data_IF_246041622695
#
_entry.id   IF_246041622695
#
_cell.length_a   1.000
_cell.length_b   1.000
_cell.length_c   1.000
_cell.angle_alpha   90.00
_cell.angle_beta   90.00
_cell.angle_gamma   90.00
#
_symmetry.space_group_name_H-M   'P 1'
#
loop_
_entity.id
_entity.type
_entity.pdbx_description
1 polymer ?
#
# COMPACT_ATOMS: atom_id res chain seq x y z
N UNK A 1 24.07 -38.68 16.72
CA UNK A 1 23.52 -38.83 15.42
C UNK A 1 22.12 -38.15 16.00
N UNK A 2 21.88 -36.82 15.44
CA UNK A 2 20.72 -36.49 15.59
C UNK A 2 20.12 -36.19 14.02
N UNK A 3 18.73 -36.94 13.55
CA UNK A 3 18.61 -36.71 12.33
C UNK A 3 17.04 -35.25 12.63
N UNK A 4 17.98 -34.35 12.24
CA UNK A 4 16.57 -33.05 11.69
C UNK A 4 15.67 -33.73 10.76
N UNK A 5 14.39 -33.72 11.43
CA UNK A 5 13.07 -33.76 10.11
C UNK A 5 13.02 -32.45 9.70
N UNK A 6 13.77 -32.51 8.27
CA UNK A 6 13.26 -31.32 6.90
C UNK A 6 11.79 -31.69 6.75
N UNK A 7 11.03 -30.43 7.16
CA UNK A 7 9.21 -30.73 7.15
C UNK A 7 9.15 -30.28 5.46
N UNK A 8 8.67 -30.85 4.41
CA UNK A 8 8.51 -30.15 3.37
C UNK A 8 6.88 -29.89 3.28
N UNK A 9 7.86 -28.24 2.17
CA UNK A 9 6.29 -27.97 1.63
C UNK A 9 5.70 -26.70 2.25
N UNK A 10 6.18 -25.63 2.90
CA UNK A 10 5.32 -24.76 2.85
C UNK A 10 5.19 -24.42 1.44
N UNK A 11 3.52 -24.38 0.81
CA UNK A 11 3.61 -24.77 -0.56
C UNK A 11 3.53 -22.82 -0.29
N UNK A 12 3.87 -22.01 -1.67
CA UNK A 12 4.30 -20.35 -1.52
C UNK A 12 2.72 -20.73 -2.03
N UNK A 13 2.11 -19.57 -0.79
CA UNK A 13 0.75 -19.41 -1.20
C UNK A 13 0.97 -17.96 -2.59
N UNK A 14 0.66 -18.28 -3.79
CA UNK A 14 0.77 -17.47 -5.26
C UNK A 14 -0.40 -17.03 -5.00
N UNK A 15 -0.18 -15.32 -4.85
CA UNK A 15 -0.58 -14.21 -4.81
C UNK A 15 -1.34 -13.83 -6.28
N UNK A 16 -2.64 -14.08 -6.80
CA UNK A 16 -2.70 -13.43 -8.38
C UNK A 16 -3.21 -11.82 -8.38
N UNK A 17 -2.11 -11.31 -8.64
CA UNK A 17 -2.30 -9.87 -8.95
C UNK A 17 -2.96 -9.73 -10.46
N UNK A 18 -4.08 -9.18 -10.01
CA UNK A 18 -5.00 -8.51 -11.43
C UNK A 18 -4.57 -6.95 -11.33
N UNK A 19 -4.56 -6.51 -13.15
CA UNK A 19 -4.07 -5.14 -13.03
C UNK A 19 -5.56 -5.00 -13.30
N UNK A 20 -6.16 -3.43 -12.70
CA UNK A 20 -7.23 -3.23 -13.28
C UNK A 20 -7.38 -2.57 -15.42
N UNK A 21 -8.45 -2.28 -15.32
CA UNK A 21 -8.37 -1.79 -16.66
C UNK A 21 -7.47 -1.07 -17.37
N UNK A 22 -7.36 0.19 -16.48
CA UNK A 22 -6.53 1.19 -16.97
C UNK A 22 -5.10 0.96 -16.51
N UNK A 23 -4.64 -0.10 -15.49
CA UNK A 23 -2.87 0.12 -15.38
C UNK A 23 -2.48 -1.21 -16.44
N UNK A 24 -3.61 -1.88 -16.64
CA UNK A 24 -3.37 -2.82 -18.35
C UNK A 24 -2.66 -2.18 -18.74
N UNK A 25 -3.61 -1.13 -19.60
CA UNK A 25 -3.51 -0.08 -20.67
C UNK A 25 -2.15 0.77 -20.39
N UNK A 26 -1.97 1.09 -19.22
CA UNK A 26 -0.94 1.73 -19.10
C UNK A 26 0.88 1.11 -19.02
N UNK A 27 0.32 0.05 -18.41
CA UNK A 27 1.20 -1.33 -18.86
C UNK A 27 2.16 -1.54 -20.15
N UNK A 28 1.01 -1.56 -20.94
CA UNK A 28 0.91 -2.16 -22.25
C UNK A 28 1.78 -0.77 -23.10
N UNK A 29 1.53 0.96 -22.92
CA UNK A 29 2.06 2.08 -23.30
C UNK A 29 3.32 1.82 -22.58
N UNK A 30 4.25 1.32 -21.71
CA UNK A 30 5.42 1.33 -21.37
C UNK A 30 5.89 -0.07 -21.85
N UNK A 31 5.44 -1.20 -22.02
CA UNK A 31 6.21 -2.17 -22.87
C UNK A 31 6.33 -1.82 -23.99
N UNK A 32 5.39 -1.39 -24.94
CA UNK A 32 5.90 -0.96 -26.36
C UNK A 32 7.05 0.21 -26.31
N UNK A 33 7.21 1.27 -25.28
CA UNK A 33 8.10 2.00 -25.28
C UNK A 33 9.18 1.07 -25.05
N UNK A 34 9.66 0.25 -24.24
CA UNK A 34 10.66 -0.02 -23.64
C UNK A 34 11.45 -1.05 -24.93
N UNK A 35 10.36 -1.96 -26.09
CA UNK A 35 10.57 -2.20 -27.15
C UNK A 35 11.21 -1.35 -27.74
N UNK A 36 9.96 -0.46 -28.15
CA UNK A 36 11.06 0.58 -29.24
C UNK A 36 12.45 1.04 -29.04
N UNK A 37 12.68 1.28 -27.73
CA UNK A 37 14.46 1.31 -27.33
C UNK A 37 14.88 0.27 -27.62
N UNK A 38 15.13 -1.01 -27.66
CA UNK A 38 15.51 -2.21 -27.41
C UNK A 38 14.72 -2.85 -27.75
N UNK A 39 14.72 -3.80 -29.13
CA UNK A 39 13.67 -4.41 -29.71
C UNK A 39 13.97 -6.07 -28.92
N UNK A 40 15.11 -6.62 -28.21
CA UNK A 40 15.53 -7.89 -27.29
C UNK A 40 14.69 -7.46 -26.43
N UNK A 41 14.37 -6.69 -25.31
CA UNK A 41 13.59 -7.02 -24.15
C UNK A 41 12.57 -7.25 -24.23
N UNK A 42 12.39 -8.61 -23.48
CA UNK A 42 10.84 -9.63 -22.92
C UNK A 42 11.11 -8.92 -21.84
N UNK A 43 9.55 -8.14 -21.44
CA UNK A 43 8.54 -7.35 -20.28
C UNK A 43 7.57 -8.44 -20.03
N UNK A 44 7.79 -9.12 -19.21
CA UNK A 44 6.64 -9.86 -18.81
C UNK A 44 6.07 -9.53 -17.16
N UNK A 45 5.22 -9.47 -17.23
CA UNK A 45 4.24 -8.54 -16.48
C UNK A 45 4.24 -8.90 -14.43
N UNK A 46 4.37 -10.18 -14.24
CA UNK A 46 4.54 -10.60 -12.92
C UNK A 46 6.10 -10.15 -12.43
N UNK A 47 6.81 -9.87 -12.79
CA UNK A 47 8.27 -10.25 -12.80
C UNK A 47 8.68 -8.05 -12.94
N UNK A 48 8.11 -7.49 -13.50
CA UNK A 48 8.00 -6.44 -13.68
C UNK A 48 7.29 -5.46 -12.69
N UNK A 49 5.86 -6.28 -12.26
CA UNK A 49 5.09 -5.59 -10.86
C UNK A 49 5.84 -5.99 -9.61
N UNK A 50 6.34 -7.22 -9.65
CA UNK A 50 7.83 -7.37 -8.20
C UNK A 50 8.58 -6.65 -8.22
N UNK A 51 8.99 -6.37 -9.29
CA UNK A 51 10.05 -5.29 -9.23
C UNK A 51 9.97 -3.87 -8.84
N UNK A 52 8.63 -3.62 -9.23
CA UNK A 52 8.11 -2.14 -8.99
C UNK A 52 7.72 -2.01 -7.31
N UNK A 53 6.99 -3.00 -7.22
CA UNK A 53 6.62 -4.17 -5.31
C UNK A 53 8.05 -3.98 -4.68
N UNK A 54 8.89 -3.94 -4.83
CA UNK A 54 10.69 -4.55 -4.09
C UNK A 54 11.02 -3.02 -4.25
N UNK A 55 11.20 -2.51 -5.42
CA UNK A 55 11.50 -0.85 -4.99
C UNK A 55 10.92 0.29 -4.24
N UNK A 56 9.57 0.17 -4.44
CA UNK A 56 8.44 0.79 -4.03
C UNK A 56 8.91 0.89 -2.45
N UNK A 57 8.59 -0.73 -2.09
CA UNK A 57 8.98 -1.15 -0.70
C UNK A 57 10.52 -0.93 -0.19
N UNK A 58 11.45 -0.95 -0.86
CA UNK A 58 12.67 -0.79 -0.74
C UNK A 58 13.17 0.97 0.01
N UNK A 59 12.66 1.41 -1.14
CA UNK A 59 12.73 3.53 -1.48
C UNK A 59 11.49 4.12 -0.43
N UNK A 60 10.55 3.81 -0.58
CA UNK A 60 9.33 5.12 0.30
C UNK A 60 8.42 4.02 0.61
N UNK A 61 7.91 2.92 1.17
CA UNK A 61 7.50 2.40 2.30
C UNK A 61 7.37 2.98 3.40
N UNK A 62 8.76 2.87 3.95
CA UNK A 62 8.98 3.41 5.43
C UNK A 62 8.34 4.76 5.88
N UNK A 63 8.53 5.76 4.77
CA UNK A 63 8.57 7.25 5.05
C UNK A 63 7.23 7.20 4.74
N UNK A 64 6.88 6.35 3.94
CA UNK A 64 5.58 6.96 3.59
C UNK A 64 4.10 5.78 4.27
N UNK A 65 4.51 5.37 5.12
CA UNK A 65 4.14 4.05 5.88
C UNK A 65 2.61 4.72 6.44
N UNK A 66 2.82 5.79 7.37
CA UNK A 66 1.60 6.76 8.06
C UNK A 66 0.67 7.05 7.24
N UNK A 67 1.04 7.57 5.64
CA UNK A 67 0.38 7.91 4.58
C UNK A 67 -0.73 7.21 3.92
N UNK A 68 -0.04 5.97 3.72
CA UNK A 68 -0.15 5.02 3.11
C UNK A 68 -1.62 4.04 3.88
N UNK A 69 -0.90 3.99 5.56
CA UNK A 69 -2.08 3.78 6.72
C UNK A 69 -3.39 4.55 6.46
N UNK A 70 -3.16 5.78 6.44
CA UNK A 70 -4.63 6.90 6.62
C UNK A 70 -5.17 6.91 5.26
N UNK A 71 -4.61 6.58 4.35
CA UNK A 71 -5.60 6.67 2.85
C UNK A 71 -5.96 5.20 3.03
N UNK A 72 -5.49 3.84 3.38
CA UNK A 72 -6.19 2.74 2.54
C UNK A 72 -7.20 2.48 4.30
N UNK A 73 -7.12 3.52 5.27
CA UNK A 73 -7.53 3.40 6.87
C UNK A 73 -8.78 2.84 6.32
N UNK A 74 -9.51 2.02 6.63
CA UNK A 74 -11.13 1.74 6.46
C UNK A 74 -11.90 2.01 8.10
N UNK A 75 -12.23 3.21 8.87
CA UNK A 75 -12.41 3.32 9.62
C UNK A 75 -13.84 2.55 10.31
N UNK A 76 -14.52 2.28 9.48
CA UNK A 76 -15.39 1.27 9.73
C UNK A 76 -15.25 -0.08 9.88
N UNK A 77 -14.84 -0.48 9.27
CA UNK A 77 -14.25 -2.02 9.34
C UNK A 77 -13.47 -1.75 11.07
N UNK A 78 -12.83 -1.16 10.95
CA UNK A 78 -12.07 -0.61 12.42
C UNK A 78 -12.99 -0.27 13.33
N UNK A 79 -14.14 0.08 13.48
CA UNK A 79 -14.83 0.74 14.52
C UNK A 79 -16.00 -0.65 14.73
N UNK A 80 -16.22 -1.47 13.99
CA UNK A 80 -16.83 -2.66 14.03
C UNK A 80 -16.38 -3.50 14.81
N UNK A 81 -14.67 -3.86 14.60
CA UNK A 81 -14.06 -4.95 14.82
C UNK A 81 -14.04 -4.55 16.56
N UNK A 82 -13.70 -3.36 16.88
CA UNK A 82 -13.88 -2.76 18.36
C UNK A 82 -14.99 -2.72 18.83
N UNK A 83 -16.21 -2.60 18.26
CA UNK A 83 -17.31 -2.62 18.83
C UNK A 83 -17.58 -4.53 19.43
N UNK A 84 -17.34 -4.96 18.38
CA UNK A 84 -17.30 -6.69 18.74
C UNK A 84 -16.28 -6.99 20.41
N UNK A 85 -15.57 -6.54 20.05
CA UNK A 85 -14.05 -6.40 21.40
C UNK A 85 -15.21 -6.02 22.78
N UNK A 86 -15.22 -4.59 22.36
CA UNK A 86 -16.24 -3.79 23.43
C UNK A 86 -17.66 -4.57 24.14
N UNK A 87 -18.23 -5.45 23.33
CA UNK A 87 -19.48 -6.33 23.59
C UNK A 87 -19.00 -7.55 24.95
N UNK A 88 -17.29 -7.73 24.56
CA UNK A 88 -17.07 -8.88 25.19
C UNK A 88 -16.14 -8.23 26.60
N UNK A 89 -16.55 -7.26 26.80
CA UNK A 89 -16.04 -6.35 27.84
C UNK A 89 -16.80 -5.26 28.64
N UNK A 90 -16.89 -5.45 30.35
CA UNK A 90 -17.61 -4.14 30.60
C UNK A 90 -17.39 -3.23 30.56
N UNK A 91 -16.67 -2.30 30.25
CA UNK A 91 -16.30 -1.12 29.83
C UNK A 91 -16.38 -0.46 28.44
N UNK A 92 -17.73 -0.78 27.46
CA UNK A 92 -18.26 -0.05 26.55
C UNK A 92 -18.13 1.59 26.35
N UNK A 93 -18.15 2.10 27.20
CA UNK A 93 -18.17 3.75 26.48
C UNK A 93 -16.61 4.04 26.86
N UNK A 94 -15.58 3.21 27.56
CA UNK A 94 -14.82 3.63 27.71
C UNK A 94 -13.40 3.27 26.09
N UNK A 95 -13.87 2.03 26.24
CA UNK A 95 -13.65 1.42 24.68
C UNK A 95 -13.82 2.50 23.60
N UNK A 96 -15.28 2.63 23.45
CA UNK A 96 -15.85 3.61 22.79
C UNK A 96 -15.17 4.56 21.91
N UNK A 97 -15.24 5.37 23.36
CA UNK A 97 -14.66 6.67 23.71
C UNK A 97 -12.64 6.99 23.12
N UNK A 98 -12.05 5.82 23.22
CA UNK A 98 -10.63 5.75 22.98
C UNK A 98 -10.81 5.48 21.33
N UNK A 99 -11.79 4.24 20.72
CA UNK A 99 -11.64 4.10 19.34
C UNK A 99 -11.84 5.69 18.61
N UNK A 100 -13.03 5.86 18.93
CA UNK A 100 -13.28 7.46 18.34
C UNK A 100 -12.32 8.40 18.36
N UNK A 101 -11.78 8.61 19.16
CA UNK A 101 -10.21 9.75 19.32
C UNK A 101 -9.01 8.68 18.38
N UNK A 102 -8.61 7.95 18.56
CA UNK A 102 -7.89 6.87 17.88
C UNK A 102 -8.18 7.19 16.24
N UNK A 103 -9.31 6.83 15.53
CA UNK A 103 -10.18 7.27 13.93
C UNK A 103 -9.41 8.52 13.97
N UNK A 104 -9.92 9.73 15.11
CA UNK A 104 -9.62 11.17 14.44
C UNK A 104 -8.24 11.69 14.50
N UNK A 105 -7.56 11.28 15.28
CA UNK A 105 -5.88 11.12 15.38
C UNK A 105 -5.25 10.64 14.15
N UNK A 106 -5.99 9.48 13.49
CA UNK A 106 -5.10 8.47 12.41
C UNK A 106 -5.95 9.60 10.93
N UNK A 107 -6.94 9.76 10.81
CA UNK A 107 -7.62 10.70 10.35
C UNK A 107 -6.89 12.28 10.13
N UNK A 108 -6.53 13.01 10.77
CA UNK A 108 -5.88 14.16 11.41
C UNK A 108 -4.51 14.24 10.82
N UNK A 109 -3.51 13.00 10.99
CA UNK A 109 -1.89 12.88 9.99
C UNK A 109 -2.22 12.99 9.04
N UNK A 110 -3.59 12.58 8.17
CA UNK A 110 -3.90 12.36 7.07
C UNK A 110 -3.86 13.73 6.25
N UNK A 111 -4.80 14.73 7.06
CA UNK A 111 -5.09 15.66 6.68
C UNK A 111 -3.79 16.85 6.30
N UNK A 112 -3.14 17.07 7.35
CA UNK A 112 -1.77 17.40 7.65
C UNK A 112 -0.96 17.75 6.54
N UNK A 113 -0.55 16.40 6.13
CA UNK A 113 0.68 16.23 5.06
C UNK A 113 0.42 16.22 3.92
N UNK A 114 -0.90 15.63 3.55
CA UNK A 114 -1.80 16.25 2.32
C UNK A 114 -1.29 17.86 1.52
N UNK A 115 -1.70 18.51 2.47
CA UNK A 115 -1.45 20.31 2.15
C UNK A 115 -0.17 20.62 2.38
N UNK A 116 0.99 20.03 3.15
CA UNK A 116 2.50 20.14 2.80
C UNK A 116 3.10 19.86 1.27
N UNK A 117 2.71 18.80 0.88
CA UNK A 117 3.09 18.04 -0.78
C UNK A 117 2.43 19.53 -1.35
N UNK A 118 1.57 19.60 -1.36
CA UNK A 118 1.07 20.99 -2.50
C UNK A 118 1.58 22.21 -1.98
N UNK A 119 2.08 22.12 -0.88
CA UNK A 119 3.06 24.12 -1.41
C UNK A 119 4.31 23.75 -1.61
N UNK A 120 4.87 22.42 -1.70
CA UNK A 120 6.33 22.30 -2.29
C UNK A 120 6.57 22.14 -3.98
N UNK A 121 5.03 22.08 -4.50
CA UNK A 121 5.69 22.22 -6.28
C UNK A 121 6.03 23.81 -6.64
N UNK A 122 7.50 23.98 -7.02
CA UNK A 122 7.39 25.03 -7.80
C UNK A 122 6.99 25.31 -9.19
N UNK A 123 6.19 26.29 -9.59
CA UNK A 123 5.34 26.46 -11.05
C UNK A 123 6.89 26.32 -11.64
N UNK A 124 6.67 26.15 -13.34
CA UNK A 124 7.49 25.38 -14.21
C UNK A 124 7.49 27.32 -14.60
N UNK A 125 9.02 27.44 -14.65
CA UNK A 125 9.14 29.06 -15.03
C UNK A 125 8.60 29.01 -16.61
N UNK A 126 7.82 30.52 -17.20
CA UNK A 126 7.04 30.54 -18.07
C UNK A 126 9.07 30.75 -19.18
N UNK A 127 8.53 29.99 -20.31
CA UNK A 127 9.97 30.47 -21.71
C UNK A 127 9.05 32.05 -21.84
N UNK A 128 10.13 32.15 -22.21
CA UNK A 128 9.97 34.11 -22.90
C UNK A 128 10.36 33.74 -24.28
#
# INVERSE_FOLDING_TARGET
MTTESVQPGAEKEVLRIALDKKAAQDFAQMANRLKAENPHIRVHPSAFVSFLVSDFFATYFEKDLGILVAEFFDSKSYYEAQLQQAKAQGDFECIMSATLRAIKKIKAGARRKRSARRKSKPLPAKPE
#
